data_IF_790024208873
#
_entry.id   IF_790024208873
#
_cell.length_a   1.000
_cell.length_b   1.000
_cell.length_c   1.000
_cell.angle_alpha   90.00
_cell.angle_beta   90.00
_cell.angle_gamma   90.00
#
_symmetry.space_group_name_H-M   'P 1'
#
loop_
_entity.id
_entity.type
_entity.pdbx_description
1 polymer ?
#
# COMPACT_ATOMS: atom_id res chain seq x y z
N UNK A 1 -25.05 38.12 -3.32
CA UNK A 1 -24.57 39.43 -3.64
C UNK A 1 -23.15 39.44 -3.63
N UNK A 2 -22.42 39.70 -4.66
CA UNK A 2 -21.14 39.74 -4.90
C UNK A 2 -20.66 40.85 -4.67
N UNK A 3 -19.70 41.17 -3.47
CA UNK A 3 -19.39 42.27 -3.51
C UNK A 3 -17.70 42.29 -3.92
N UNK A 4 -18.42 42.86 -5.16
CA UNK A 4 -17.33 43.69 -6.13
C UNK A 4 -15.24 44.02 -5.08
N UNK A 5 -14.49 43.04 -4.50
CA UNK A 5 -13.42 43.95 -3.78
C UNK A 5 -12.43 44.75 -4.10
N UNK A 6 -11.89 44.32 -5.45
CA UNK A 6 -11.33 45.14 -6.41
C UNK A 6 -11.81 46.67 -6.18
N UNK A 7 -13.21 46.71 -6.74
CA UNK A 7 -13.86 48.00 -6.65
C UNK A 7 -14.17 49.02 -5.17
N UNK A 8 -14.01 47.79 -4.17
CA UNK A 8 -14.00 48.37 -2.74
C UNK A 8 -12.57 48.66 -2.53
N UNK A 9 -11.64 47.84 -2.11
CA UNK A 9 -10.15 48.41 -2.24
C UNK A 9 -9.58 49.83 -2.97
N UNK A 10 -9.96 50.07 -4.88
CA UNK A 10 -9.58 51.40 -5.24
C UNK A 10 -10.20 52.41 -4.69
N UNK A 11 -11.50 52.42 -4.36
CA UNK A 11 -12.27 53.39 -3.02
C UNK A 11 -11.65 53.36 -1.63
N UNK A 12 -11.33 52.09 -1.56
CA UNK A 12 -10.39 52.68 0.22
C UNK A 12 -9.30 52.74 0.19
N UNK A 13 -8.38 53.03 -0.88
CA UNK A 13 -7.34 53.02 -1.50
C UNK A 13 -7.34 54.50 -2.32
N UNK A 14 -8.18 55.08 -2.76
CA UNK A 14 -8.30 56.79 -2.67
C UNK A 14 -8.55 57.50 -2.18
N UNK A 15 -8.88 57.28 -0.44
CA UNK A 15 -9.53 57.83 0.40
C UNK A 15 -8.35 57.96 1.63
N UNK A 16 -7.97 58.95 1.73
CA UNK A 16 -7.02 59.34 3.42
C UNK A 16 -7.19 58.38 4.16
N UNK A 17 -6.40 57.89 4.63
CA UNK A 17 -6.11 56.44 5.42
C UNK A 17 -6.08 57.13 7.22
N UNK A 18 -6.82 58.28 7.48
CA UNK A 18 -6.54 58.53 8.63
C UNK A 18 -7.84 57.64 9.48
N UNK A 19 -7.50 57.68 11.08
CA UNK A 19 -8.53 57.24 11.70
C UNK A 19 -9.71 58.06 11.76
N UNK A 20 -10.60 57.61 12.17
CA UNK A 20 -12.03 58.75 12.40
C UNK A 20 -12.57 58.89 14.01
N UNK A 21 -12.74 59.36 14.38
CA UNK A 21 -13.41 60.21 15.36
C UNK A 21 -15.19 60.21 15.54
N UNK A 22 -15.93 59.65 16.55
CA UNK A 22 -16.64 60.67 16.22
C UNK A 22 -17.42 61.96 17.01
N UNK A 23 -18.05 62.53 16.76
CA UNK A 23 -18.09 64.11 17.04
C UNK A 23 -19.51 63.84 17.59
N UNK A 24 -20.13 64.08 19.55
CA UNK A 24 -21.01 64.50 19.17
C UNK A 24 -21.19 66.33 19.82
N UNK A 25 -22.25 66.89 19.09
CA UNK A 25 -22.50 68.13 18.94
C UNK A 25 -23.61 68.36 19.97
N UNK A 26 -24.45 67.56 20.76
CA UNK A 26 -25.71 67.78 21.13
C UNK A 26 -27.18 67.59 20.29
N UNK A 27 -27.89 67.68 20.75
CA UNK A 27 -29.22 67.66 20.43
C UNK A 27 -29.56 66.72 19.29
N UNK A 28 -29.22 65.17 19.15
CA UNK A 28 -29.33 64.02 18.43
C UNK A 28 -27.92 64.43 17.25
N UNK A 29 -27.04 65.52 17.10
CA UNK A 29 -26.08 65.97 15.82
C UNK A 29 -25.22 65.38 15.71
N UNK A 30 -24.91 64.03 15.15
CA UNK A 30 -23.69 63.32 15.40
C UNK A 30 -23.03 63.50 14.19
N UNK A 31 -21.43 63.40 14.62
CA UNK A 31 -20.25 64.09 13.31
C UNK A 31 -19.32 62.68 13.24
N UNK A 32 -18.89 62.45 11.64
CA UNK A 32 -17.29 61.79 11.89
C UNK A 32 -16.01 62.31 11.16
N UNK A 33 -15.58 62.84 12.18
CA UNK A 33 -14.26 63.91 11.79
C UNK A 33 -12.91 62.55 11.94
N UNK A 34 -11.97 63.46 10.83
CA UNK A 34 -10.38 62.43 11.24
C UNK A 34 -10.22 63.33 12.55
N UNK A 35 -9.42 61.98 13.22
CA UNK A 35 -9.07 61.67 14.86
C UNK A 35 -8.10 62.76 14.79
N UNK A 36 -8.15 63.57 16.18
CA UNK A 36 -7.01 64.45 16.11
C UNK A 36 -7.39 65.61 15.50
N UNK A 37 -7.90 66.07 14.58
CA UNK A 37 -8.22 67.65 14.30
C UNK A 37 -8.98 68.06 15.05
N UNK A 38 -9.55 67.95 15.55
CA UNK A 38 -10.34 68.48 16.91
C UNK A 38 -9.54 69.68 17.36
N UNK A 39 -9.36 71.02 17.51
CA UNK A 39 -9.31 71.95 18.25
C UNK A 39 -10.46 73.12 18.45
N UNK A 40 -10.08 73.18 20.28
CA UNK A 40 -11.07 74.23 20.63
C UNK A 40 -10.47 75.20 21.69
N UNK A 41 -10.91 76.42 20.70
CA UNK A 41 -10.33 77.77 21.22
C UNK A 41 -11.46 78.13 22.29
N UNK A 42 -11.87 79.55 22.74
CA UNK A 42 -12.65 80.07 23.61
C UNK A 42 -13.56 80.33 23.13
N UNK A 43 -13.73 80.70 21.73
CA UNK A 43 -14.83 81.17 21.07
C UNK A 43 -15.13 80.30 20.06
N UNK A 44 -14.41 79.23 19.39
CA UNK A 44 -14.38 78.56 17.99
C UNK A 44 -14.22 76.99 18.29
N UNK A 45 -14.55 76.17 17.38
CA UNK A 45 -14.04 74.98 17.28
C UNK A 45 -13.99 74.79 15.87
N UNK A 46 -12.50 73.97 15.44
CA UNK A 46 -12.31 73.86 14.08
C UNK A 46 -12.10 72.30 13.85
N UNK A 47 -12.40 71.60 12.87
CA UNK A 47 -12.36 69.89 12.72
C UNK A 47 -11.85 70.05 11.54
N UNK A 48 -11.99 68.73 10.97
CA UNK A 48 -11.86 68.05 9.71
C UNK A 48 -13.14 67.40 9.27
N UNK A 49 -14.06 67.80 8.98
CA UNK A 49 -15.43 66.58 8.86
C UNK A 49 -15.04 65.61 8.14
N UNK A 50 -15.86 64.23 7.99
CA UNK A 50 -15.73 63.53 7.08
C UNK A 50 -16.98 62.98 6.77
N UNK A 51 -18.04 63.59 7.50
CA UNK A 51 -19.72 63.61 7.25
C UNK A 51 -20.35 64.31 8.27
N UNK A 52 -21.05 64.68 7.83
CA UNK A 52 -22.08 65.91 8.84
C UNK A 52 -23.31 65.15 8.90
N UNK A 53 -24.12 65.65 10.13
CA UNK A 53 -25.41 65.42 10.37
C UNK A 53 -25.77 64.20 10.35
N UNK A 54 -25.58 63.25 11.44
CA UNK A 54 -25.85 62.00 11.99
C UNK A 54 -26.91 61.70 12.61
N UNK A 55 -27.79 61.63 12.82
CA UNK A 55 -28.81 61.72 13.75
C UNK A 55 -29.01 60.76 14.76
N UNK A 56 -28.06 59.51 14.55
CA UNK A 56 -27.83 58.36 15.69
C UNK A 56 -26.38 57.93 15.73
N UNK A 57 -26.04 57.94 16.70
CA UNK A 57 -25.00 57.82 17.66
C UNK A 57 -24.11 56.18 17.65
N UNK A 58 -25.00 55.54 17.16
CA UNK A 58 -24.57 54.17 16.65
C UNK A 58 -24.08 53.48 15.23
N UNK A 59 -24.48 54.65 14.64
CA UNK A 59 -24.22 54.65 13.02
C UNK A 59 -22.75 55.66 12.83
N UNK A 60 -22.90 56.34 13.23
CA UNK A 60 -22.08 57.27 13.77
C UNK A 60 -20.50 56.72 13.87
N UNK A 61 -20.45 55.75 14.79
CA UNK A 61 -19.21 54.75 15.36
C UNK A 61 -19.01 53.58 14.35
N UNK A 62 -20.52 53.59 14.06
CA UNK A 62 -20.00 52.05 12.58
C UNK A 62 -19.21 53.08 11.72
N UNK A 63 -19.29 54.35 10.96
CA UNK A 63 -19.22 54.72 10.29
C UNK A 63 -17.24 55.29 10.59
N UNK A 64 -16.85 55.51 11.77
CA UNK A 64 -15.86 55.71 12.85
C UNK A 64 -15.10 54.46 13.01
N UNK A 65 -14.95 53.23 12.84
CA UNK A 65 -14.66 52.07 13.13
C UNK A 65 -14.52 51.50 12.19
N UNK A 66 -15.39 51.54 11.13
CA UNK A 66 -15.21 51.32 9.44
C UNK A 66 -14.41 51.86 8.52
N UNK A 67 -13.70 52.54 8.75
CA UNK A 67 -12.35 53.55 8.53
C UNK A 67 -11.85 52.44 6.96
N UNK A 68 -11.32 53.64 5.85
CA UNK A 68 -10.56 53.37 4.64
C UNK A 68 -9.59 52.00 5.43
N UNK A 69 -8.72 52.21 6.06
CA UNK A 69 -7.67 51.57 6.64
C UNK A 69 -7.98 50.25 6.91
N UNK A 70 -9.22 50.36 8.01
CA UNK A 70 -9.69 49.06 8.26
C UNK A 70 -10.24 48.01 7.09
N UNK A 71 -10.64 48.64 6.40
CA UNK A 71 -11.40 47.97 5.61
C UNK A 71 -10.24 47.32 4.30
N UNK A 72 -9.33 48.05 4.37
CA UNK A 72 -8.10 47.61 3.64
C UNK A 72 -7.49 46.64 4.35
N UNK A 73 -7.34 46.29 5.65
CA UNK A 73 -6.33 45.55 6.57
C UNK A 73 -7.48 44.49 6.61
N UNK A 74 -8.82 44.24 6.47
CA UNK A 74 -9.53 43.14 6.43
C UNK A 74 -9.38 42.62 4.90
N UNK A 75 -9.62 43.31 4.06
CA UNK A 75 -9.41 42.91 2.27
C UNK A 75 -7.62 42.15 2.08
N UNK A 76 -6.68 42.69 3.20
CA UNK A 76 -5.62 42.16 2.82
C UNK A 76 -5.51 40.94 3.64
N UNK A 77 -5.87 40.69 4.84
CA UNK A 77 -6.38 39.39 5.41
C UNK A 77 -6.82 38.01 4.65
N UNK A 78 -8.23 38.99 4.30
CA UNK A 78 -8.92 37.84 3.17
C UNK A 78 -8.55 37.43 2.20
N UNK A 79 -7.50 38.36 1.71
CA UNK A 79 -6.55 37.86 0.34
C UNK A 79 -5.57 37.14 0.78
N UNK A 80 -5.03 37.06 1.69
CA UNK A 80 -3.86 36.03 2.31
C UNK A 80 -5.08 34.72 2.33
N UNK A 81 -5.85 34.47 3.50
CA UNK A 81 -7.14 33.67 3.66
C UNK A 81 -7.25 33.08 2.61
N UNK A 82 -7.98 33.53 1.77
CA UNK A 82 -7.85 32.73 -0.21
C UNK A 82 -6.78 32.35 -0.79
N UNK A 83 -5.83 32.48 -0.34
CA UNK A 83 -4.20 31.94 -0.87
C UNK A 83 -4.02 30.77 -0.17
N UNK A 84 -4.34 31.24 1.26
CA UNK A 84 -3.52 29.91 1.84
C UNK A 84 -4.61 28.56 1.77
N UNK A 85 -6.24 28.82 1.19
CA UNK A 85 -7.25 27.57 0.83
C UNK A 85 -6.86 27.19 -0.24
N UNK A 86 -6.35 27.75 -1.63
CA UNK A 86 -5.85 28.00 -2.90
C UNK A 86 -5.01 26.99 -2.65
N UNK A 87 -3.78 26.74 -1.63
CA UNK A 87 -2.25 26.25 -1.84
C UNK A 87 -2.79 25.08 -0.95
N UNK A 88 -3.34 25.21 0.11
CA UNK A 88 -4.09 23.87 0.69
C UNK A 88 -4.89 23.18 -0.25
N UNK A 89 -5.95 23.43 -1.25
CA UNK A 89 -7.03 22.45 -2.12
C UNK A 89 -5.54 22.25 -3.18
N UNK A 90 -4.32 22.61 -3.53
CA UNK A 90 -3.27 21.86 -4.19
C UNK A 90 -2.98 20.78 -3.75
N UNK A 91 -2.18 21.25 -2.41
CA UNK A 91 -1.71 20.12 -1.50
C UNK A 91 -2.36 18.97 -1.18
N UNK A 92 -4.08 19.37 -0.86
CA UNK A 92 -4.80 18.29 -0.93
C UNK A 92 -4.94 17.34 -2.62
N UNK A 93 -5.27 17.61 -3.39
CA UNK A 93 -4.54 17.38 -4.58
C UNK A 93 -3.87 16.23 -4.85
N UNK A 94 -2.48 17.13 -5.12
CA UNK A 94 -1.19 16.45 -4.86
C UNK A 94 -1.37 15.21 -3.60
N UNK A 95 -1.22 15.10 -2.88
CA UNK A 95 -1.72 14.10 -1.71
C UNK A 95 -3.02 13.03 -2.22
N UNK A 96 -3.59 13.37 -3.23
CA UNK A 96 -5.09 12.36 -3.40
C UNK A 96 -4.28 11.45 -4.14
N UNK A 97 -3.96 12.44 -5.26
CA UNK A 97 -2.67 11.48 -6.03
C UNK A 97 -1.78 10.67 -5.90
N UNK A 98 -0.83 10.82 -5.09
CA UNK A 98 0.22 9.97 -4.40
C UNK A 98 -0.53 9.27 -3.79
N UNK A 99 -1.40 9.37 -2.86
CA UNK A 99 -2.33 8.12 -2.41
C UNK A 99 -3.08 7.64 -3.34
N UNK A 100 -3.49 8.08 -4.33
CA UNK A 100 -4.03 7.00 -5.88
C UNK A 100 -3.01 6.02 -6.04
N UNK A 101 -1.93 6.83 -6.20
CA UNK A 101 -0.65 5.65 -6.94
C UNK A 101 -0.52 4.36 -5.85
N UNK A 102 -0.10 5.18 -4.89
CA UNK A 102 0.26 3.91 -3.41
C UNK A 102 -0.50 2.99 -3.57
N UNK A 103 -2.16 3.30 -3.90
CA UNK A 103 -2.94 1.96 -3.53
C UNK A 103 -2.79 1.64 -4.36
N UNK A 104 -2.72 1.81 -6.16
CA UNK A 104 -2.63 0.71 -7.02
C UNK A 104 -1.64 -0.03 -6.64
N UNK A 105 -0.31 0.64 -6.60
CA UNK A 105 0.88 -0.14 -6.51
C UNK A 105 0.93 -1.50 -5.05
N UNK A 106 0.08 -1.21 -3.66
CA UNK A 106 0.02 -2.00 -2.73
C UNK A 106 -1.24 -3.31 -3.46
N UNK A 107 -2.11 -2.95 -4.28
CA UNK A 107 -2.72 -3.91 -4.66
C UNK A 107 -2.17 -4.52 -5.26
N UNK A 108 -1.15 -4.42 -6.28
CA UNK A 108 -0.25 -5.27 -7.02
C UNK A 108 0.57 -5.99 -6.36
N UNK A 109 1.18 -5.51 -5.49
CA UNK A 109 1.76 -5.94 -4.36
C UNK A 109 1.30 -7.39 -3.43
N UNK A 110 0.27 -7.22 -3.00
CA UNK A 110 -0.54 -8.27 -2.25
C UNK A 110 -1.06 -9.41 -3.47
N UNK A 111 -1.73 -8.82 -4.95
CA UNK A 111 -1.68 -9.63 -5.95
C UNK A 111 -0.64 -10.98 -5.91
N UNK A 112 1.44 -9.87 -6.24
CA UNK A 112 1.99 -11.26 -6.56
C UNK A 112 2.15 -11.84 -5.31
N UNK A 113 1.91 -11.59 -3.81
CA UNK A 113 2.41 -12.31 -3.08
C UNK A 113 1.36 -13.35 -2.94
N UNK A 114 0.24 -13.14 -2.91
CA UNK A 114 -0.91 -14.48 -3.58
C UNK A 114 -0.43 -15.44 -4.45
N UNK A 115 0.12 -14.80 -5.46
CA UNK A 115 0.82 -15.49 -6.75
C UNK A 115 1.78 -16.56 -6.06
N UNK A 116 2.40 -15.58 -4.87
CA UNK A 116 3.97 -16.78 -4.81
C UNK A 116 3.55 -17.76 -3.47
N UNK A 117 2.46 -17.28 -2.76
CA UNK A 117 2.16 -18.13 -2.10
C UNK A 117 1.19 -19.07 -2.94
N UNK A 118 0.30 -19.26 -3.30
CA UNK A 118 -0.46 -20.35 -4.36
C UNK A 118 0.66 -21.36 -5.23
N UNK A 119 1.93 -20.65 -5.53
CA UNK A 119 3.34 -21.38 -6.72
C UNK A 119 3.76 -22.58 -5.62
N UNK A 120 3.86 -22.13 -3.91
CA UNK A 120 4.59 -22.42 -3.04
C UNK A 120 4.02 -23.90 -2.55
N UNK A 121 2.78 -23.73 -2.29
CA UNK A 121 1.64 -24.55 -2.05
C UNK A 121 1.54 -25.76 -2.92
N UNK A 122 1.34 -24.70 -4.03
CA UNK A 122 1.54 -26.30 -5.47
C UNK A 122 2.37 -26.85 -5.44
N UNK A 123 3.67 -26.24 -5.50
CA UNK A 123 5.10 -26.65 -5.73
C UNK A 123 5.53 -27.65 -4.69
N UNK A 124 4.47 -27.58 -3.54
CA UNK A 124 5.29 -28.31 -2.16
C UNK A 124 4.19 -29.79 -2.31
N UNK A 125 2.98 -29.64 -2.47
CA UNK A 125 1.88 -30.96 -2.87
C UNK A 125 2.41 -32.05 -3.78
N UNK A 126 3.21 -30.87 -5.36
CA UNK A 126 3.62 -31.66 -6.19
C UNK A 126 5.15 -32.31 -5.72
N UNK A 127 5.74 -31.89 -4.78
CA UNK A 127 6.75 -32.85 -4.37
C UNK A 127 6.72 -33.79 -3.44
N UNK A 128 5.30 -33.55 -2.52
CA UNK A 128 5.04 -34.82 -1.98
C UNK A 128 4.47 -36.12 -2.45
N UNK A 129 3.80 -35.71 -3.92
CA UNK A 129 3.48 -36.82 -4.96
C UNK A 129 4.55 -37.82 -5.16
N UNK A 130 5.88 -36.82 -5.42
CA UNK A 130 6.88 -37.52 -6.07
C UNK A 130 7.55 -38.24 -4.56
N UNK A 131 7.73 -37.77 -3.90
CA UNK A 131 8.16 -38.49 -2.14
C UNK A 131 7.49 -40.10 -2.49
N UNK A 132 6.49 -39.74 -2.15
CA UNK A 132 5.70 -40.65 -2.08
C UNK A 132 6.00 -41.92 -3.56
N UNK A 133 5.91 -41.50 -4.65
CA UNK A 133 6.48 -42.62 -5.97
C UNK A 133 7.60 -42.98 -5.67
N UNK A 134 9.10 -42.16 -5.16
CA UNK A 134 10.16 -42.54 -4.89
C UNK A 134 9.99 -43.41 -3.99
N UNK A 135 9.54 -43.28 -2.65
CA UNK A 135 9.70 -44.32 -1.63
C UNK A 135 8.92 -45.64 -2.04
N UNK A 136 7.53 -45.69 -2.50
CA UNK A 136 7.47 -47.02 -3.52
C UNK A 136 8.45 -47.82 -4.57
N UNK A 137 9.07 -46.65 -5.23
CA UNK A 137 9.77 -47.55 -5.77
C UNK A 137 11.18 -47.98 -5.30
N UNK A 138 11.39 -47.05 -4.08
CA UNK A 138 12.77 -47.51 -3.36
C UNK A 138 12.41 -49.28 -3.32
N UNK A 139 11.11 -49.27 -2.10
CA UNK A 139 10.48 -50.20 -1.58
C UNK A 139 10.03 -51.68 -2.59
N UNK A 140 9.84 -50.92 -3.77
CA UNK A 140 9.76 -52.26 -4.78
C UNK A 140 11.61 -52.84 -5.74
N UNK A 141 12.23 -51.71 -5.27
CA UNK A 141 13.20 -52.26 -5.34
C UNK A 141 14.30 -52.94 -4.47
N UNK A 142 13.96 -52.75 -2.88
CA UNK A 142 14.79 -53.66 -2.20
C UNK A 142 13.71 -54.77 -2.37
N UNK A 143 12.43 -55.20 -2.33
CA UNK A 143 11.55 -56.33 -2.77
C UNK A 143 12.44 -57.47 -3.90
N UNK A 144 12.48 -56.30 -4.96
CA UNK A 144 13.11 -57.20 -6.14
C UNK A 144 14.49 -57.81 -5.84
N UNK A 145 15.45 -56.99 -5.19
CA UNK A 145 16.62 -56.93 -4.43
C UNK A 145 16.93 -58.42 -3.50
N UNK A 146 15.87 -58.57 -2.96
CA UNK A 146 15.58 -59.36 -2.02
C UNK A 146 15.19 -61.07 -2.60
N UNK A 147 14.40 -60.80 -3.98
CA UNK A 147 14.17 -62.10 -4.51
C UNK A 147 15.06 -62.75 -4.73
N UNK A 148 14.91 -64.63 -4.29
CA UNK A 148 16.14 -65.38 -4.67
C UNK A 148 15.70 -65.97 -5.90
N UNK A 149 16.26 -66.75 -6.63
CA UNK A 149 16.17 -67.72 -7.69
C UNK A 149 15.92 -68.75 -7.10
N UNK A 150 14.59 -69.49 -7.16
CA UNK A 150 14.80 -71.55 -6.96
C UNK A 150 15.44 -72.38 -7.71
N UNK A 151 16.75 -72.76 -7.31
CA UNK A 151 17.38 -74.02 -8.22
C UNK A 151 17.66 -74.79 -7.84
N UNK A 152 16.98 -76.28 -7.29
CA UNK A 152 17.14 -77.68 -6.50
C UNK A 152 18.77 -77.99 -6.60
N UNK A 153 19.40 -78.02 -5.92
CA UNK A 153 20.96 -78.83 -5.77
C UNK A 153 20.66 -80.51 -5.23
N UNK A 154 20.60 -81.06 -6.52
CA UNK A 154 20.42 -82.98 -6.36
C UNK A 154 22.17 -83.28 -6.60
N UNK A 155 21.95 -84.06 -5.67
CA UNK A 155 23.12 -84.93 -5.90
C UNK A 155 23.02 -85.95 -6.76
N UNK A 156 24.31 -86.42 -7.96
CA UNK A 156 24.09 -87.72 -8.85
C UNK A 156 23.29 -88.37 -9.11
N UNK A 157 23.35 -89.29 -7.19
CA UNK A 157 22.70 -90.45 -6.92
C UNK A 157 21.00 -89.62 -7.08
N UNK A 158 20.46 -89.06 -6.55
CA UNK A 158 19.41 -88.46 -6.27
C UNK A 158 18.94 -88.53 -7.97
N UNK A 159 19.63 -87.63 -9.07
CA UNK A 159 19.17 -87.47 -10.46
C UNK A 159 19.05 -88.90 -10.77
N UNK A 160 19.65 -89.40 -10.36
CA UNK A 160 19.93 -91.42 -11.49
C UNK A 160 18.38 -91.78 -10.64
N UNK A 161 18.59 -91.60 -9.34
CA UNK A 161 16.95 -92.35 -9.04
C UNK A 161 15.76 -91.72 -8.95
N UNK A 162 15.64 -90.01 -10.03
CA UNK A 162 14.72 -89.55 -10.02
C UNK A 162 14.25 -90.02 -11.71
N UNK A 163 15.22 -89.85 -12.54
CA UNK A 163 15.33 -89.83 -13.99
C UNK A 163 15.26 -90.84 -14.15
N UNK A 164 15.55 -92.35 -13.74
CA UNK A 164 15.50 -93.71 -14.42
C UNK A 164 17.26 -93.49 -15.24
N UNK A 165 17.74 -92.90 -16.03
CA UNK A 165 18.67 -92.74 -16.50
C UNK A 165 20.31 -92.75 -15.93
N UNK A 166 20.92 -92.80 -16.75
CA UNK A 166 22.94 -93.74 -16.42
C UNK A 166 23.35 -92.85 -15.70
N UNK A 167 24.71 -92.78 -14.86
CA UNK A 167 25.50 -91.73 -14.45
C UNK A 167 25.79 -90.50 -15.50
N UNK A 168 26.35 -90.77 -16.34
CA UNK A 168 26.60 -90.05 -17.34
C UNK A 168 25.73 -89.05 -17.32
N UNK A 169 24.43 -89.26 -17.41
CA UNK A 169 23.44 -88.20 -17.84
C UNK A 169 23.43 -87.48 -16.73
N UNK A 170 23.42 -88.47 -15.33
CA UNK A 170 23.25 -87.46 -14.28
C UNK A 170 24.25 -86.62 -13.75
N UNK A 171 25.46 -86.71 -13.97
CA UNK A 171 26.67 -86.01 -13.97
C UNK A 171 26.32 -85.04 -15.05
N UNK A 172 26.46 -85.15 -16.07
CA UNK A 172 25.61 -83.96 -17.28
C UNK A 172 24.36 -82.98 -16.83
N UNK A 173 23.73 -83.79 -15.94
CA UNK A 173 22.55 -82.87 -15.54
C UNK A 173 22.90 -81.61 -14.34
N UNK A 174 23.91 -82.61 -13.67
CA UNK A 174 24.52 -81.71 -12.39
C UNK A 174 25.35 -80.80 -12.85
N UNK A 175 26.42 -80.70 -13.73
CA UNK A 175 27.04 -80.07 -14.36
C UNK A 175 26.20 -78.70 -15.31
N UNK A 176 25.56 -78.83 -15.76
CA UNK A 176 24.66 -77.81 -16.07
C UNK A 176 23.80 -77.22 -15.59
N UNK A 177 23.20 -77.67 -14.02
CA UNK A 177 22.86 -77.11 -13.28
C UNK A 177 23.64 -76.10 -12.67
N UNK A 178 24.76 -76.73 -11.97
CA UNK A 178 26.03 -76.15 -11.25
C UNK A 178 26.63 -75.17 -11.97
N UNK A 179 26.58 -75.02 -13.76
CA UNK A 179 26.99 -73.40 -14.41
C UNK A 179 26.01 -72.63 -14.20
N UNK A 180 24.35 -72.84 -14.32
CA UNK A 180 23.13 -72.09 -14.74
C UNK A 180 23.30 -71.48 -13.03
N UNK A 181 23.83 -72.28 -12.05
CA UNK A 181 24.02 -71.72 -11.02
C UNK A 181 25.03 -70.55 -10.91
N UNK A 182 26.06 -70.80 -11.43
CA UNK A 182 27.53 -69.56 -11.43
C UNK A 182 27.06 -68.53 -12.50
N UNK A 183 26.34 -68.66 -13.64
CA UNK A 183 25.95 -67.78 -14.54
C UNK A 183 24.73 -66.88 -13.80
N UNK A 184 23.93 -67.20 -13.01
CA UNK A 184 22.62 -66.40 -12.44
C UNK A 184 23.72 -65.42 -11.33
N UNK A 185 24.62 -66.01 -10.46
CA UNK A 185 25.27 -65.46 -9.42
C UNK A 185 26.06 -64.95 -10.03
N UNK A 186 26.85 -64.64 -11.41
CA UNK A 186 27.75 -63.39 -12.00
C UNK A 186 26.92 -62.56 -12.53
N UNK A 187 25.44 -62.52 -13.08
CA UNK A 187 24.79 -61.17 -13.32
C UNK A 187 24.22 -61.05 -11.87
N UNK A 188 24.51 -61.07 -10.58
CA UNK A 188 24.57 -60.71 -9.39
C UNK A 188 22.95 -60.98 -8.64
N UNK A 189 22.09 -61.97 -9.67
CA UNK A 189 21.30 -62.89 -8.79
C UNK A 189 21.55 -64.05 -8.07
N UNK A 190 20.55 -63.51 -6.73
CA UNK A 190 20.74 -64.46 -5.51
C UNK A 190 19.79 -65.70 -5.46
N UNK A 191 20.51 -66.60 -5.80
CA UNK A 191 20.18 -68.62 -5.61
C UNK A 191 19.41 -68.56 -3.87
N UNK A 192 18.27 -69.36 -4.30
CA UNK A 192 17.77 -69.79 -2.51
C UNK A 192 18.69 -70.82 -2.45
N UNK A 193 18.95 -71.45 -1.07
CA UNK A 193 20.43 -72.58 -0.03
C UNK A 193 21.53 -71.41 -0.24
N UNK A 194 21.97 -70.46 -0.23
CA UNK A 194 23.09 -69.44 0.56
C UNK A 194 22.44 -69.65 2.03
#
# INVERSE_FOLDING_TARGET
>A
MTIDKQALRQIAESVDREEWDVLDNGDADYQVIVSGSLERGATYRSYQPVTNEISNKKIAAFIAAFNPKVALALLDELDKKQQYIKLRDQENEDIALTVGKLRVELEHYKSREWRVAKLVLDNSTSWDVLYEKLECAERRIAELEARTVNLSKLSVGEVMHLSGFSQDYAEGWCAGNDNAIHEIRTAGIKVKGE
#
